data_IF_060675171016
#
_entry.id   IF_060675171016
#
_cell.length_a   1.000
_cell.length_b   1.000
_cell.length_c   1.000
_cell.angle_alpha   90.00
_cell.angle_beta   90.00
_cell.angle_gamma   90.00
#
_symmetry.space_group_name_H-M   'P 1'
#
loop_
_entity.id
_entity.type
_entity.pdbx_description
1 polymer ?
#
# COMPACT_ATOMS: atom_id res chain seq x y z
N UNK A 1 -19.62 4.97 10.42
CA UNK A 1 -17.68 5.56 10.63
C UNK A 1 -17.75 6.54 9.58
N UNK A 2 -17.70 7.29 9.08
CA UNK A 2 -17.40 8.03 7.95
C UNK A 2 -15.86 7.41 7.22
N UNK A 3 -15.90 6.95 5.92
CA UNK A 3 -14.85 6.72 5.03
C UNK A 3 -13.64 7.71 4.85
N UNK A 4 -13.31 8.95 5.43
CA UNK A 4 -12.03 9.29 5.49
C UNK A 4 -11.51 9.07 6.85
N UNK A 5 -11.84 9.01 7.91
CA UNK A 5 -11.97 8.40 8.87
C UNK A 5 -11.49 7.30 9.08
N UNK A 6 -11.46 6.24 8.52
CA UNK A 6 -11.43 4.96 8.08
C UNK A 6 -10.49 4.80 7.48
N UNK A 7 -10.33 5.58 6.42
CA UNK A 7 -8.59 6.31 5.26
C UNK A 7 -7.47 6.80 6.32
N UNK A 8 -8.28 7.38 7.24
CA UNK A 8 -6.69 7.84 7.61
C UNK A 8 -6.45 7.10 8.97
N UNK A 9 -7.43 5.99 9.65
CA UNK A 9 -7.21 5.35 10.47
C UNK A 9 -5.93 4.02 9.95
N UNK A 10 -6.60 3.23 8.50
CA UNK A 10 -6.02 2.67 7.69
C UNK A 10 -4.23 3.41 7.23
N UNK A 11 -4.08 4.60 6.88
CA UNK A 11 -2.78 5.14 6.78
C UNK A 11 -2.04 5.34 8.30
N UNK A 12 -2.79 5.46 9.32
CA UNK A 12 -1.78 5.94 10.42
C UNK A 12 -1.56 4.21 10.77
N UNK A 13 -2.33 3.16 10.52
CA UNK A 13 -2.04 1.65 10.50
C UNK A 13 -0.74 1.04 10.49
N UNK A 14 -1.44 1.07 8.72
CA UNK A 14 -0.18 0.64 7.98
C UNK A 14 1.32 1.64 8.04
N UNK A 15 1.23 2.73 8.25
CA UNK A 15 2.80 3.05 8.90
C UNK A 15 3.51 2.86 9.94
N UNK A 16 2.56 2.92 10.83
CA UNK A 16 3.05 1.98 12.06
C UNK A 16 3.53 0.44 11.71
N UNK A 17 2.79 -0.47 11.28
CA UNK A 17 2.70 -1.60 11.28
C UNK A 17 4.08 -2.14 10.38
N UNK A 18 3.86 -1.44 9.11
CA UNK A 18 4.84 -1.72 8.13
C UNK A 18 6.55 -0.74 7.61
N UNK A 19 5.87 0.62 7.89
CA UNK A 19 6.95 1.54 8.22
C UNK A 19 7.71 2.00 8.87
N UNK A 20 7.56 1.92 10.13
CA UNK A 20 8.02 3.01 11.27
C UNK A 20 9.22 2.52 11.47
N UNK A 21 10.44 3.00 11.68
CA UNK A 21 11.14 2.37 12.27
C UNK A 21 12.15 1.77 10.98
N UNK A 22 11.93 1.48 9.36
CA UNK A 22 12.24 0.74 8.49
C UNK A 22 12.98 1.69 7.40
N UNK A 23 14.20 1.41 7.67
CA UNK A 23 14.87 2.41 6.61
C UNK A 23 15.38 1.78 5.22
N UNK A 24 14.46 2.24 4.41
CA UNK A 24 14.77 1.69 2.66
C UNK A 24 15.36 2.60 1.34
N UNK A 25 15.94 1.83 0.60
CA UNK A 25 16.54 2.47 -0.46
C UNK A 25 15.63 3.53 -0.76
N UNK A 26 16.32 5.05 -1.12
CA UNK A 26 15.86 5.70 -1.84
C UNK A 26 16.58 6.76 -2.96
N UNK A 27 15.73 7.28 -4.04
CA UNK A 27 16.24 8.10 -4.71
C UNK A 27 17.68 8.73 -4.24
N UNK A 28 19.03 9.30 -4.32
CA UNK A 28 19.65 10.18 -3.92
C UNK A 28 19.36 11.59 -4.88
N UNK A 29 20.03 12.75 -3.76
CA UNK A 29 19.60 14.28 -3.74
C UNK A 29 19.56 14.31 -5.41
N UNK A 30 19.05 14.96 -6.53
CA UNK A 30 19.58 15.16 -7.62
C UNK A 30 19.45 13.91 -8.47
N UNK A 31 18.88 12.82 -8.00
CA UNK A 31 19.15 11.18 -8.44
C UNK A 31 20.70 11.22 -8.89
N UNK A 32 21.36 11.26 -7.95
CA UNK A 32 22.70 11.09 -8.26
C UNK A 32 22.65 9.61 -7.50
N UNK A 33 22.99 8.78 -8.35
CA UNK A 33 22.64 7.52 -8.24
C UNK A 33 24.83 7.01 -7.51
N UNK A 34 25.19 7.42 -7.91
CA UNK A 34 26.74 7.29 -6.77
C UNK A 34 26.38 7.25 -5.47
N UNK A 35 25.49 8.09 -4.79
CA UNK A 35 25.10 7.72 -3.62
C UNK A 35 23.95 6.88 -3.06
N UNK A 36 24.33 6.65 -2.00
CA UNK A 36 23.07 5.25 -1.49
C UNK A 36 22.53 6.40 -0.37
N UNK A 37 21.17 7.00 -0.79
CA UNK A 37 20.43 7.34 0.33
C UNK A 37 19.48 6.06 0.71
N UNK A 38 19.02 6.15 2.36
CA UNK A 38 18.04 5.88 2.66
C UNK A 38 17.13 6.73 3.68
N UNK A 39 15.71 6.10 3.36
CA UNK A 39 14.85 7.02 4.04
C UNK A 39 13.93 6.08 4.61
N UNK A 40 12.30 6.54 5.60
CA UNK A 40 11.39 6.00 6.28
C UNK A 40 10.93 5.92 5.11
N UNK A 41 10.07 4.45 4.74
CA UNK A 41 8.59 4.79 3.99
C UNK A 41 7.76 5.94 4.41
N UNK A 42 6.88 6.33 3.37
CA UNK A 42 5.82 7.26 3.92
C UNK A 42 4.83 6.30 3.38
N UNK A 43 3.48 6.63 3.94
CA UNK A 43 2.07 6.25 3.48
C UNK A 43 0.81 7.66 3.06
N UNK A 44 0.59 7.58 1.60
CA UNK A 44 -0.24 8.18 1.19
C UNK A 44 -1.84 7.43 0.97
N UNK A 45 -2.55 8.80 0.90
CA UNK A 45 -3.91 8.03 -0.12
C UNK A 45 -4.18 8.56 -1.39
N UNK A 46 -4.60 8.12 -1.84
CA UNK A 46 -5.40 8.23 -3.11
C UNK A 46 -4.28 8.83 -3.76
N UNK A 47 -3.51 9.64 -3.87
CA UNK A 47 -2.07 10.42 -4.86
C UNK A 47 -0.98 10.85 -3.47
N UNK A 48 0.22 10.34 -4.20
CA UNK A 48 1.19 11.06 -3.89
C UNK A 48 1.25 12.50 -3.99
N UNK A 49 2.14 12.95 -2.76
CA UNK A 49 2.38 14.59 -3.19
C UNK A 49 3.15 15.26 -4.36
N UNK A 50 2.28 16.03 -5.63
CA UNK A 50 2.68 16.62 -6.54
C UNK A 50 3.58 17.91 -6.07
N UNK A 51 4.52 18.35 -5.83
CA UNK A 51 5.08 19.56 -6.23
C UNK A 51 5.27 20.39 -7.24
N UNK A 52 4.31 21.28 -7.01
CA UNK A 52 4.25 22.68 -8.27
C UNK A 52 6.00 23.09 -8.65
N UNK A 53 6.05 23.16 -9.32
CA UNK A 53 7.47 23.90 -10.08
C UNK A 53 6.70 25.35 -10.32
N UNK A 54 7.90 26.28 -10.38
CA UNK A 54 7.62 27.96 -10.13
C UNK A 54 7.08 28.55 -11.71
N UNK A 55 6.52 27.11 -12.73
CA UNK A 55 6.00 27.55 -13.74
C UNK A 55 4.28 27.41 -13.82
N UNK A 56 3.55 27.01 -12.76
CA UNK A 56 2.57 26.48 -12.90
C UNK A 56 1.98 25.33 -13.50
N UNK A 57 3.01 24.33 -13.66
CA UNK A 57 3.22 23.41 -14.41
C UNK A 57 3.25 22.17 -13.44
N UNK A 58 2.05 21.28 -13.34
CA UNK A 58 1.84 20.19 -12.28
C UNK A 58 3.11 18.80 -13.19
N UNK A 59 4.20 19.23 -13.00
CA UNK A 59 5.29 18.02 -13.75
C UNK A 59 6.42 17.91 -12.87
N UNK A 60 6.42 17.61 -12.04
CA UNK A 60 7.40 16.06 -11.74
C UNK A 60 7.14 15.76 -10.68
N UNK A 61 7.29 14.94 -10.08
CA UNK A 61 6.73 14.22 -8.44
C UNK A 61 7.95 13.79 -7.93
N UNK A 62 8.53 14.61 -7.21
CA UNK A 62 10.33 14.73 -6.40
C UNK A 62 10.19 12.93 -5.85
N UNK A 63 11.21 12.09 -6.49
CA UNK A 63 11.26 10.82 -6.10
C UNK A 63 11.70 10.30 -4.83
N UNK A 64 12.33 11.31 -4.45
CA UNK A 64 12.62 11.20 -2.61
C UNK A 64 11.42 11.58 -1.78
N UNK A 65 10.31 12.07 -2.26
CA UNK A 65 9.40 12.08 -1.69
C UNK A 65 8.41 11.26 -1.62
N UNK A 66 8.38 10.36 -2.75
CA UNK A 66 7.48 9.24 -3.33
C UNK A 66 8.03 7.72 -3.03
N UNK A 67 9.55 7.87 -3.15
CA UNK A 67 10.21 5.91 -3.31
C UNK A 67 11.18 6.00 -1.87
N UNK A 68 11.32 5.32 -1.01
CA UNK A 68 9.98 3.78 -0.97
C UNK A 68 8.92 4.59 -0.58
N UNK A 69 7.81 4.03 -0.84
CA UNK A 69 6.34 4.46 -0.06
C UNK A 69 5.37 3.48 -0.60
N UNK A 70 4.19 3.44 -0.23
CA UNK A 70 2.97 3.14 0.16
C UNK A 70 1.93 3.89 -0.46
N UNK A 71 0.78 3.79 -1.36
CA UNK A 71 -0.13 4.29 -1.74
C UNK A 71 -1.41 3.39 -1.38
N UNK A 72 -2.38 3.89 -0.51
CA UNK A 72 -3.72 3.38 -0.33
C UNK A 72 -4.45 4.37 -1.06
N UNK A 73 -5.40 3.37 -2.22
CA UNK A 73 -6.56 4.09 -3.34
C UNK A 73 -7.74 3.13 -3.21
N UNK A 74 -8.33 4.41 -2.42
CA UNK A 74 -9.74 3.68 -2.15
C UNK A 74 -10.33 3.28 -3.38
N UNK A 75 -11.24 2.23 -3.61
CA UNK A 75 -11.71 1.96 -5.42
C UNK A 75 -13.30 1.88 -4.99
N UNK A 76 -13.95 0.79 -5.83
CA UNK A 76 -15.45 0.44 -5.05
C UNK A 76 -15.23 0.01 -4.06
N UNK A 77 -16.97 0.15 -3.56
CA UNK A 77 -17.47 -0.60 -2.35
C UNK A 77 -18.82 -0.81 -2.42
N UNK A 78 -19.79 -1.37 -1.62
CA UNK A 78 -21.05 -1.69 -1.55
C UNK A 78 -21.58 -0.66 -0.37
N UNK A 79 -22.82 0.27 -1.13
CA UNK A 79 -23.18 1.22 0.19
C UNK A 79 -24.40 -0.13 1.00
N UNK A 80 -24.99 -1.09 0.89
CA UNK A 80 -25.49 -2.02 1.52
C UNK A 80 -25.48 -3.50 0.81
N UNK A 81 -24.61 -4.25 1.17
CA UNK A 81 -24.29 -5.82 0.89
C UNK A 81 -24.68 -6.59 1.53
N UNK A 82 -26.00 -7.37 1.44
CA UNK A 82 -26.37 -8.38 1.94
C UNK A 82 -26.72 -9.47 1.17
N UNK A 83 -25.72 -10.33 1.11
CA UNK A 83 -25.91 -11.56 1.00
C UNK A 83 -25.90 -12.24 2.29
N UNK A 84 -26.88 -13.20 2.58
CA UNK A 84 -26.91 -14.71 2.84
C UNK A 84 -26.18 -15.65 2.47
N UNK A 85 -24.65 -16.17 2.52
CA UNK A 85 -24.27 -17.09 1.67
C UNK A 85 -25.22 -18.47 1.90
N UNK A 86 -25.41 -19.06 1.26
CA UNK A 86 -26.51 -20.02 1.08
C UNK A 86 -26.04 -21.53 2.31
N UNK A 87 -24.68 -21.22 2.49
CA UNK A 87 -24.41 -22.09 3.68
C UNK A 87 -24.79 -21.94 5.19
N UNK A 88 -24.77 -20.35 5.30
CA UNK A 88 -25.20 -19.45 6.48
C UNK A 88 -26.68 -19.81 7.38
N UNK A 89 -27.88 -20.14 5.56
CA UNK A 89 -28.97 -20.17 5.73
C UNK A 89 -29.44 -21.90 6.04
N UNK A 90 -28.52 -22.95 5.61
CA UNK A 90 -28.69 -24.11 6.41
C UNK A 90 -27.92 -24.69 7.66
N UNK A 91 -27.38 -23.34 8.20
CA UNK A 91 -26.78 -23.76 9.51
C UNK A 91 -27.01 -22.58 10.62
N UNK A 92 -28.66 -21.21 10.17
CA UNK A 92 -29.12 -20.88 11.34
C UNK A 92 -28.59 -19.59 11.80
N UNK A 93 -27.12 -19.31 11.06
CA UNK A 93 -25.91 -18.22 11.29
C UNK A 93 -27.23 -17.35 11.08
N UNK A 94 -26.84 -16.42 11.76
CA UNK A 94 -27.92 -15.02 11.78
C UNK A 94 -26.40 -14.14 11.86
N UNK A 95 -25.88 -14.02 10.79
CA UNK A 95 -24.97 -12.55 10.73
C UNK A 95 -25.66 -11.06 11.75
N UNK A 96 -25.38 -10.34 12.30
CA UNK A 96 -25.62 -8.78 12.28
C UNK A 96 -26.32 -8.45 10.93
N UNK A 97 -27.84 -8.06 10.60
CA UNK A 97 -28.04 -7.25 9.30
C UNK A 97 -27.67 -5.62 9.41
N UNK A 98 -26.66 -5.42 10.50
CA UNK A 98 -25.70 -3.88 10.41
C UNK A 98 -24.32 -4.03 9.77
N UNK A 99 -23.94 -5.08 9.58
CA UNK A 99 -22.51 -5.32 8.29
C UNK A 99 -23.47 -4.98 6.67
N UNK A 100 -23.68 -3.96 6.56
CA UNK A 100 -23.84 -3.97 5.16
C UNK A 100 -22.84 -2.95 3.95
N UNK A 101 -21.86 -1.84 4.74
CA UNK A 101 -21.10 -1.78 3.43
C UNK A 101 -19.62 -2.48 3.43
N UNK A 102 -19.24 -2.03 2.26
CA UNK A 102 -17.83 -2.57 1.91
C UNK A 102 -16.40 -1.22 1.72
N UNK A 103 -15.82 -1.47 2.09
CA UNK A 103 -14.87 -0.47 1.43
C UNK A 103 -13.58 -1.62 1.10
N UNK A 104 -13.21 -1.61 -0.47
CA UNK A 104 -12.03 -1.84 -0.93
C UNK A 104 -11.43 -0.87 -1.27
N UNK A 105 -9.58 -1.27 -0.77
CA UNK A 105 -8.69 -0.32 -1.06
C UNK A 105 -7.44 -0.79 -2.21
N UNK A 106 -7.10 -0.69 -2.58
CA UNK A 106 -5.87 -1.24 -3.36
C UNK A 106 -4.47 -0.33 -2.49
N UNK A 107 -3.41 -1.29 -2.12
CA UNK A 107 -2.60 -0.64 -1.73
C UNK A 107 -1.36 -0.89 -2.33
N UNK A 108 -0.65 0.36 -3.10
CA UNK A 108 0.51 -0.17 -3.93
C UNK A 108 2.01 0.17 -2.96
N UNK A 109 3.08 -0.53 -2.94
CA UNK A 109 3.54 -0.52 -2.73
C UNK A 109 5.28 -0.09 -3.87
N UNK A 110 6.06 0.84 -3.05
CA UNK A 110 7.01 1.08 -4.25
C UNK A 110 8.27 1.13 -3.76
N UNK A 111 9.45 0.41 -4.33
CA UNK A 111 10.70 0.40 -3.94
C UNK A 111 11.66 0.55 -4.63
N UNK A 112 12.65 1.60 -4.52
CA UNK A 112 13.41 1.83 -5.25
C UNK A 112 14.57 1.23 -5.62
N UNK A 113 15.06 0.58 -6.41
CA UNK A 113 16.11 -0.42 -6.45
C UNK A 113 16.63 0.39 -7.64
N UNK A 114 17.83 0.75 -7.77
CA UNK A 114 18.69 0.92 -9.04
C UNK A 114 19.82 0.33 -9.87
N UNK A 115 19.85 -1.27 -8.92
CA UNK A 115 20.45 -2.33 -9.77
C UNK A 115 21.73 -2.10 -10.14
N UNK A 116 22.91 -3.43 -10.65
CA UNK A 116 24.00 -2.89 -10.71
C UNK A 116 24.55 -2.06 -11.70
N UNK A 117 25.49 -1.45 -11.25
CA UNK A 117 26.18 -0.86 -12.32
C UNK A 117 27.43 -0.75 -12.77
N UNK A 118 27.67 -0.58 -14.36
CA UNK A 118 29.10 0.21 -14.92
C UNK A 118 28.51 0.39 -16.36
N UNK A 119 29.52 0.72 -17.26
CA UNK A 119 31.21 0.94 -17.01
C UNK A 119 31.64 2.42 -16.91
N UNK A 120 33.13 2.05 -15.97
CA UNK A 120 33.96 3.27 -15.63
C UNK A 120 33.81 3.44 -13.69
N UNK A 121 33.43 2.70 -13.12
CA UNK A 121 32.74 2.31 -11.69
C UNK A 121 34.00 1.71 -11.01
N UNK A 122 34.28 0.66 -11.94
CA UNK A 122 35.77 -0.52 -11.52
C UNK A 122 37.33 0.49 -11.41
N UNK A 123 37.12 1.33 -12.51
CA UNK A 123 38.73 2.72 -12.43
C UNK A 123 38.07 3.28 -11.56
N UNK A 124 37.29 3.94 -10.79
CA UNK A 124 37.11 4.60 -9.63
C UNK A 124 37.19 3.66 -8.12
N UNK A 125 36.61 3.18 -8.05
CA UNK A 125 36.66 2.04 -7.11
C UNK A 125 38.38 1.58 -6.97
N UNK A 126 38.80 2.05 -7.94
CA UNK A 126 40.50 1.05 -7.64
C UNK A 126 41.42 2.65 -7.58
N UNK A 127 40.50 3.69 -7.36
CA UNK A 127 40.97 4.97 -6.58
C UNK A 127 40.19 5.55 -5.20
N UNK A 128 39.86 4.79 -4.65
CA UNK A 128 39.23 4.42 -2.80
C UNK A 128 38.16 5.48 -3.44
N UNK A 129 37.23 5.81 -4.14
CA UNK A 129 36.15 6.44 -4.23
C UNK A 129 34.75 6.04 -3.82
N UNK A 130 34.99 4.68 -4.16
CA UNK A 130 33.60 4.11 -3.79
C UNK A 130 33.87 2.68 -3.57
N UNK A 131 32.87 1.72 -2.56
CA UNK A 131 33.06 0.51 -2.04
C UNK A 131 32.26 -0.55 -3.04
N UNK A 132 33.54 -1.57 -3.44
CA UNK A 132 33.23 -2.58 -4.02
C UNK A 132 32.39 -3.66 -3.77
N UNK A 133 32.26 -3.88 -2.35
CA UNK A 133 31.25 -4.94 -1.22
C UNK A 133 29.99 -4.98 -1.91
N UNK A 134 29.38 -3.69 -2.44
CA UNK A 134 28.17 -3.30 -2.71
C UNK A 134 27.27 -3.09 -4.18
N UNK A 135 28.55 -3.96 -5.02
CA UNK A 135 27.96 -4.02 -6.35
C UNK A 135 27.34 -5.15 -6.91
N UNK A 136 27.37 -5.90 -5.47
CA UNK A 136 26.19 -7.72 -5.49
C UNK A 136 24.74 -7.41 -5.35
N UNK A 137 24.45 -5.87 -5.40
CA UNK A 137 22.66 -5.75 -4.83
C UNK A 137 22.54 -5.92 -6.35
N UNK A 138 21.58 -7.09 -6.43
CA UNK A 138 20.75 -7.59 -7.78
C UNK A 138 19.61 -7.04 -7.77
N UNK A 139 19.40 -7.45 -9.31
CA UNK A 139 18.01 -6.95 -9.32
C UNK A 139 17.05 -7.77 -9.03
N UNK A 140 17.12 -8.82 -8.05
CA UNK A 140 16.19 -9.43 -7.29
C UNK A 140 16.25 -8.61 -5.62
N UNK A 141 17.32 -8.14 -5.53
CA UNK A 141 17.37 -7.75 -4.17
C UNK A 141 15.88 -6.61 -3.56
N UNK A 142 15.78 -5.64 -4.86
CA UNK A 142 14.49 -5.22 -4.79
C UNK A 142 13.26 -5.67 -5.30
N UNK A 143 13.48 -6.74 -5.48
CA UNK A 143 12.16 -7.88 -5.62
C UNK A 143 11.85 -8.51 -4.46
N UNK A 144 12.78 -8.94 -3.79
CA UNK A 144 12.67 -9.32 -2.23
C UNK A 144 12.16 -8.41 -1.23
N UNK A 145 13.14 -7.39 -1.25
CA UNK A 145 12.00 -6.46 -0.33
C UNK A 145 10.97 -6.43 -0.46
N UNK A 146 10.79 -6.49 -2.00
CA UNK A 146 9.24 -5.66 -2.31
C UNK A 146 8.42 -6.82 -1.77
N UNK A 147 8.15 -8.25 -1.97
CA UNK A 147 8.09 -9.15 -1.53
C UNK A 147 7.58 -9.46 -0.32
N UNK A 148 8.68 -9.62 0.96
CA UNK A 148 9.08 -9.32 2.03
C UNK A 148 8.00 -7.88 2.75
N UNK A 149 8.32 -7.29 2.11
CA UNK A 149 7.69 -6.04 2.59
C UNK A 149 5.68 -6.37 2.60
N UNK A 150 5.40 -6.86 1.26
CA UNK A 150 4.24 -7.21 1.57
C UNK A 150 3.48 -8.12 2.44
N UNK A 151 4.36 -9.16 2.37
CA UNK A 151 4.39 -10.46 3.26
C UNK A 151 3.84 -9.37 5.13
N UNK A 152 5.09 -8.91 5.26
CA UNK A 152 4.78 -8.00 6.48
C UNK A 152 3.41 -7.86 6.85
N UNK A 153 3.46 -7.07 5.53
CA UNK A 153 1.60 -6.31 5.94
C UNK A 153 0.18 -7.37 5.67
N UNK A 154 0.47 -8.40 4.79
CA UNK A 154 -0.60 -9.04 4.75
C UNK A 154 -0.74 -9.85 6.35
N UNK A 155 0.54 -10.55 6.53
CA UNK A 155 0.33 -11.38 8.29
C UNK A 155 0.00 -10.38 9.00
N UNK A 156 0.07 -8.86 9.05
CA UNK A 156 -0.56 -7.89 10.23
C UNK A 156 -2.15 -7.98 9.98
N UNK A 157 -2.28 -7.79 8.25
CA UNK A 157 -3.75 -7.82 8.23
C UNK A 157 -4.16 -9.07 8.68
N UNK A 158 -3.55 -10.16 8.44
CA UNK A 158 -4.87 -11.14 8.65
C UNK A 158 -4.54 -11.86 10.35
N UNK A 159 -3.45 -11.11 10.95
CA UNK A 159 -3.23 -11.57 12.58
C UNK A 159 -4.40 -10.77 13.06
N UNK A 160 -4.67 -9.63 12.51
CA UNK A 160 -5.44 -8.41 13.42
C UNK A 160 -6.60 -8.79 13.27
N UNK A 161 -7.16 -9.20 12.10
CA UNK A 161 -8.45 -9.21 11.23
C UNK A 161 -9.18 -8.03 11.10
N UNK A 162 -8.82 -6.89 12.00
CA UNK A 162 -9.42 -5.48 12.13
C UNK A 162 -8.33 -4.26 12.39
N UNK A 163 -9.12 -3.38 11.84
CA UNK A 163 -8.18 -2.19 11.77
C UNK A 163 -8.41 -1.39 12.87
N UNK A 164 -7.31 -1.23 14.16
CA UNK A 164 -7.79 -0.46 15.32
C UNK A 164 -8.74 0.91 15.48
N UNK A 165 -9.57 0.92 16.26
CA UNK A 165 -10.25 2.36 16.49
C UNK A 165 -11.47 2.38 15.30
N UNK A 166 -11.47 1.54 14.30
CA UNK A 166 -12.08 1.27 13.12
C UNK A 166 -13.75 0.24 13.37
N UNK A 167 -14.78 0.40 12.49
CA UNK A 167 -15.45 -0.47 12.12
C UNK A 167 -14.79 -1.51 10.95
N UNK A 168 -13.59 -1.58 10.39
CA UNK A 168 -13.29 -2.43 9.75
C UNK A 168 -12.60 -3.86 9.73
N UNK A 169 -13.75 -4.47 9.36
CA UNK A 169 -13.27 -6.17 9.19
C UNK A 169 -12.66 -6.56 8.28
N UNK A 170 -11.49 -7.32 8.54
CA UNK A 170 -11.17 -7.81 7.23
C UNK A 170 -11.81 -9.32 6.20
N UNK A 171 -12.44 -8.92 5.29
CA UNK A 171 -12.87 -9.80 3.93
C UNK A 171 -11.79 -10.78 3.47
N UNK A 172 -11.15 -12.06 4.32
CA UNK A 172 -10.08 -12.08 3.96
C UNK A 172 -10.22 -13.08 2.67
N UNK A 173 -11.49 -13.19 1.97
CA UNK A 173 -11.84 -14.30 0.90
C UNK A 173 -11.82 -13.48 -0.09
N UNK A 174 -11.97 -12.06 -0.31
CA UNK A 174 -11.67 -11.06 -1.22
C UNK A 174 -10.30 -10.05 -1.48
N UNK A 175 -9.48 -10.34 -0.64
CA UNK A 175 -8.13 -9.56 -0.57
C UNK A 175 -7.36 -10.80 -1.36
N UNK A 176 -6.70 -10.02 -2.18
CA UNK A 176 -5.57 -10.31 -3.03
C UNK A 176 -4.35 -9.74 -3.25
N UNK A 177 -3.29 -10.01 -3.61
CA UNK A 177 -1.72 -9.65 -3.70
C UNK A 177 -1.24 -10.35 -5.14
N UNK A 178 -0.03 -9.65 -5.82
CA UNK A 178 0.75 -9.61 -6.27
C UNK A 178 1.73 -8.52 -7.31
N UNK A 179 2.10 -8.48 -7.97
CA UNK A 179 2.85 -7.94 -8.66
C UNK A 179 1.98 -6.88 -9.29
N UNK A 180 2.58 -5.74 -9.26
CA UNK A 180 1.58 -4.22 -10.28
C UNK A 180 1.80 -4.99 -11.93
N UNK A 181 0.54 -5.45 -12.64
CA UNK A 181 0.67 -5.71 -14.01
C UNK A 181 0.02 -4.89 -14.83
N UNK A 182 0.23 -4.30 -15.97
CA UNK A 182 -0.27 -3.54 -17.15
C UNK A 182 -0.99 -4.52 -18.07
N UNK A 183 -1.67 -4.07 -18.22
CA UNK A 183 -2.91 -5.26 -19.51
C UNK A 183 -2.15 -6.96 -19.54
N UNK A 184 -1.97 -7.17 -18.34
CA UNK A 184 -1.69 -9.08 -18.07
C UNK A 184 -0.35 -8.77 -18.21
N UNK A 185 0.63 -7.95 -18.40
CA UNK A 185 1.92 -7.97 -18.15
C UNK A 185 2.82 -7.37 -16.91
N UNK A 186 3.65 -8.18 -16.30
CA UNK A 186 4.30 -7.49 -15.17
C UNK A 186 5.24 -6.23 -16.05
N UNK A 187 4.06 -5.22 -15.40
CA UNK A 187 5.46 -3.84 -15.70
C UNK A 187 6.59 -3.64 -15.26
N UNK A 188 7.79 -3.81 -16.23
CA UNK A 188 8.98 -3.06 -16.11
C UNK A 188 9.21 -1.61 -15.39
N UNK A 189 9.25 -1.03 -14.23
CA UNK A 189 9.19 0.15 -14.18
C UNK A 189 10.64 0.34 -13.84
N UNK A 190 11.62 0.25 -14.18
CA UNK A 190 13.15 -0.04 -12.95
C UNK A 190 13.37 1.45 -12.98
N UNK A 191 13.85 1.93 -12.58
CA UNK A 191 14.51 1.80 -10.86
C UNK A 191 13.36 1.23 -10.01
N UNK A 192 11.86 1.32 -10.38
CA UNK A 192 11.44 1.21 -9.50
C UNK A 192 10.31 -0.08 -9.41
N UNK A 193 10.30 -0.81 -8.27
CA UNK A 193 9.45 -2.27 -8.29
C UNK A 193 8.51 -2.04 -7.76
N UNK A 194 7.20 -2.25 -8.38
CA UNK A 194 5.91 -2.30 -7.80
C UNK A 194 5.02 -3.39 -8.01
N UNK A 195 4.71 -3.67 -6.35
CA UNK A 195 3.63 -4.38 -5.76
C UNK A 195 2.30 -3.75 -5.78
N UNK A 196 1.00 -4.95 -5.52
CA UNK A 196 -0.09 -4.21 -5.39
C UNK A 196 -0.71 -5.02 -3.85
N UNK A 197 -1.45 -5.04 -2.84
CA UNK A 197 -2.49 -5.43 -2.13
C UNK A 197 -3.88 -5.01 -2.15
N UNK A 198 -4.73 -5.58 -2.89
CA UNK A 198 -5.89 -5.17 -2.97
C UNK A 198 -6.82 -6.18 -1.63
N UNK A 199 -7.35 -5.43 -0.94
CA UNK A 199 -7.62 -5.73 0.62
C UNK A 199 -9.42 -5.27 0.43
N UNK A 200 -10.28 -5.68 1.19
CA UNK A 200 -11.21 -5.77 1.20
C UNK A 200 -12.12 -5.72 2.60
N UNK A 201 -12.62 -4.56 3.22
CA UNK A 201 -13.32 -4.57 4.40
C UNK A 201 -15.10 -4.74 4.39
N UNK A 202 -14.90 -5.06 5.22
CA UNK A 202 -16.89 -5.19 5.77
C UNK A 202 -17.05 -4.17 6.86
N UNK A 203 -18.04 -3.43 6.64
CA UNK A 203 -18.13 -2.18 7.78
C UNK A 203 -19.36 -1.84 8.22
N UNK A 204 -20.03 -1.34 9.33
CA UNK A 204 -20.95 -1.14 9.59
C UNK A 204 -21.85 -0.01 7.90
N UNK A 205 -22.96 -0.28 8.31
CA UNK A 205 -23.95 0.83 7.39
C UNK A 205 -24.35 1.60 7.92
N UNK A 206 -23.90 3.05 7.57
CA UNK A 206 -24.87 4.45 8.50
C UNK A 206 -26.18 4.23 8.35
N UNK A 207 -27.19 3.27 9.04
CA UNK A 207 -28.36 3.05 8.95
C UNK A 207 -29.20 3.95 9.99
N UNK A 208 -29.34 5.38 10.49
CA UNK A 208 -30.29 5.95 11.15
C UNK A 208 -31.52 6.04 10.47
N UNK A 209 -32.56 5.50 10.60
CA UNK A 209 -34.02 5.28 10.02
C UNK A 209 -35.20 6.20 11.27
N UNK A 210 -35.06 7.21 11.13
CA UNK A 210 -36.18 7.42 12.83
C UNK A 210 -37.54 7.20 12.35
N UNK A 211 -37.74 6.89 11.27
CA UNK A 211 -38.72 6.44 10.72
C UNK A 211 -39.38 4.88 10.90
N UNK A 212 -38.29 4.13 10.88
CA UNK A 212 -38.21 2.59 11.27
C UNK A 212 -38.78 2.14 12.53
N UNK A 213 -38.42 3.69 13.75
CA UNK A 213 -38.63 3.51 14.34
C UNK A 213 -39.37 3.84 15.24
N UNK A 214 -40.51 4.65 14.18
CA UNK A 214 -41.70 5.12 14.32
C UNK A 214 -42.92 4.23 14.30
N UNK A 215 -42.12 2.77 13.40
CA UNK A 215 -43.06 2.12 12.66
C UNK A 215 -43.15 0.50 13.81
N UNK A 216 -41.85 0.89 14.64
CA UNK A 216 -42.58 -0.01 16.04
C UNK A 216 -42.88 -0.23 17.30
N UNK A 217 -43.50 1.25 17.45
CA UNK A 217 -44.12 1.45 18.58
C UNK A 217 -45.63 1.38 18.20
#
# INVERSE_FOLDING_TARGET
MRTVERLRKLQQWTYDTVCRGREMKTPAPNMDVRQIARQEPKVFLAYAPMRPDDSNFTGEVDPLNVSPGIIIAPTFGYLKYMEEQRFDRYNDVHWPKEMGQSLCCQVLFFVYEDGIRLPGFVERANSGAYDMSLMAEGTQDGLETLLNWMDDFKDALLSQKTIPDTDMFLNEAECQYGLYSDQKFVADRRPAFIGMVTVTFQCHADEYNDEVTKLLR
#
